data_IF_175692419344
#
_entry.id   IF_175692419344
#
_cell.length_a   1.000
_cell.length_b   1.000
_cell.length_c   1.000
_cell.angle_alpha   90.00
_cell.angle_beta   90.00
_cell.angle_gamma   90.00
#
_symmetry.space_group_name_H-M   'P 1'
#
loop_
_entity.id
_entity.type
_entity.pdbx_description
1 polymer ?
#
# COMPACT_ATOMS: atom_id res chain seq x y z
N UNK A 1 -4.53 -8.49 31.24
CA UNK A 1 -4.47 -9.39 29.84
C UNK A 1 -3.10 -9.93 29.24
N UNK A 2 -3.45 -10.91 28.53
CA UNK A 2 -2.41 -11.24 28.51
C UNK A 2 -1.77 -11.21 27.13
N UNK A 3 -2.00 -9.56 26.26
CA UNK A 3 -1.61 -9.00 25.24
C UNK A 3 -1.45 -9.87 24.14
N UNK A 4 -2.67 -10.57 23.51
CA UNK A 4 -2.85 -11.27 22.96
C UNK A 4 -4.28 -11.65 22.14
N UNK A 5 -4.85 -11.36 21.14
CA UNK A 5 -6.09 -11.58 20.64
C UNK A 5 -5.97 -12.06 19.52
N UNK A 6 -7.32 -13.30 19.88
CA UNK A 6 -7.85 -14.02 18.66
C UNK A 6 -8.00 -13.20 17.39
N UNK A 7 -7.68 -13.69 16.13
CA UNK A 7 -8.00 -13.70 15.21
C UNK A 7 -9.01 -13.14 14.84
N UNK A 8 -9.95 -14.06 15.46
CA UNK A 8 -11.45 -13.31 14.97
C UNK A 8 -11.99 -12.36 15.76
N UNK A 9 -11.62 -12.30 16.45
CA UNK A 9 -11.40 -10.81 17.34
C UNK A 9 -10.79 -9.59 16.99
N UNK A 10 -9.56 -9.67 16.14
CA UNK A 10 -9.23 -8.72 15.00
C UNK A 10 -9.80 -7.69 14.52
N UNK A 11 -10.89 -8.61 13.55
CA UNK A 11 -11.78 -7.92 12.61
C UNK A 11 -12.60 -6.88 13.27
N UNK A 12 -13.21 -6.77 14.57
CA UNK A 12 -13.77 -6.32 15.48
C UNK A 12 -13.01 -5.19 15.87
N UNK A 13 -11.64 -5.53 16.69
CA UNK A 13 -10.86 -4.31 17.41
C UNK A 13 -10.86 -3.16 16.04
N UNK A 14 -10.39 -3.99 14.72
CA UNK A 14 -10.17 -2.45 13.66
C UNK A 14 -11.13 -1.91 13.27
N UNK A 15 -12.70 -2.72 13.28
CA UNK A 15 -13.73 -1.47 13.42
C UNK A 15 -14.08 -0.93 14.58
N UNK A 16 -14.17 -1.66 15.77
CA UNK A 16 -14.32 -0.32 16.61
C UNK A 16 -13.26 0.97 16.69
N UNK A 17 -12.20 0.94 16.32
CA UNK A 17 -11.14 2.06 16.12
C UNK A 17 -11.22 2.66 14.89
N UNK A 18 -12.15 2.19 13.93
CA UNK A 18 -12.59 3.27 12.97
C UNK A 18 -11.64 2.39 11.53
N UNK A 19 -10.97 1.91 11.95
CA UNK A 19 -10.15 0.95 10.85
C UNK A 19 -10.83 -0.35 9.80
N UNK A 20 -11.19 0.07 8.70
CA UNK A 20 -11.81 -0.60 7.96
C UNK A 20 -10.84 -1.20 7.22
N UNK A 21 -10.29 -2.56 7.32
CA UNK A 21 -9.75 -3.43 6.19
C UNK A 21 -10.31 -4.55 5.69
N UNK A 22 -10.38 -4.58 4.27
CA UNK A 22 -10.85 -5.64 3.73
C UNK A 22 -10.14 -6.91 4.11
N UNK A 23 -11.26 -7.93 4.40
CA UNK A 23 -11.33 -9.25 4.58
C UNK A 23 -9.91 -10.16 4.10
N UNK A 24 -9.83 -9.71 2.94
CA UNK A 24 -8.83 -10.48 2.06
C UNK A 24 -7.07 -9.70 2.54
N UNK A 25 -7.74 -8.68 3.03
CA UNK A 25 -6.23 -8.32 3.20
C UNK A 25 -5.58 -8.04 4.71
N UNK A 26 -7.37 -8.37 5.46
CA UNK A 26 -7.13 -9.32 6.88
C UNK A 26 -6.56 -10.36 7.29
N UNK A 27 -7.25 -10.98 6.46
CA UNK A 27 -6.52 -12.96 6.54
C UNK A 27 -5.06 -12.87 5.84
N UNK A 28 -4.40 -12.01 4.80
CA UNK A 28 -2.83 -12.36 4.62
C UNK A 28 -2.19 -11.70 5.35
N UNK A 29 -2.24 -11.04 6.54
CA UNK A 29 -1.65 -10.19 7.60
C UNK A 29 -1.61 -11.14 8.61
N UNK A 30 -3.36 -11.66 9.15
CA UNK A 30 -2.90 -12.53 10.04
C UNK A 30 -2.63 -14.05 9.74
N UNK A 31 -2.37 -14.51 8.15
CA UNK A 31 -1.66 -16.13 8.28
C UNK A 31 -0.32 -15.47 8.07
N UNK A 32 0.71 -14.19 7.88
CA UNK A 32 1.71 -13.83 7.69
C UNK A 32 1.87 -14.12 9.24
N UNK A 33 1.27 -13.51 9.97
CA UNK A 33 1.61 -13.03 11.59
C UNK A 33 1.72 -14.45 12.36
N UNK A 34 0.66 -15.22 12.16
CA UNK A 34 0.51 -16.26 12.77
C UNK A 34 0.93 -17.47 12.08
N UNK A 35 1.81 -17.76 11.55
CA UNK A 35 2.69 -18.87 10.97
C UNK A 35 2.32 -20.46 11.42
N UNK A 36 2.26 -20.37 13.10
CA UNK A 36 2.26 -21.44 13.74
C UNK A 36 0.61 -22.12 13.89
N UNK A 37 -0.05 -21.22 13.20
CA UNK A 37 -1.54 -21.55 13.34
C UNK A 37 -2.22 -21.45 14.80
N UNK A 38 -1.08 -20.60 15.51
CA UNK A 38 -2.34 -20.71 17.06
C UNK A 38 -3.24 -20.03 17.12
N UNK A 39 -3.69 -19.38 16.03
CA UNK A 39 -5.19 -19.12 16.27
C UNK A 39 -4.97 -17.31 17.20
N UNK A 40 -4.48 -17.22 17.98
CA UNK A 40 -3.83 -15.83 18.57
C UNK A 40 -2.23 -15.18 18.06
N UNK A 41 -2.76 -13.83 17.95
CA UNK A 41 -1.89 -12.34 17.34
C UNK A 41 -1.71 -11.65 18.21
N UNK A 42 -0.40 -11.34 18.85
CA UNK A 42 -0.16 -10.10 19.41
C UNK A 42 -0.42 -8.86 18.75
N UNK A 43 -1.38 -7.78 19.66
CA UNK A 43 -1.69 -6.72 18.77
C UNK A 43 -0.28 -5.84 18.24
N UNK A 44 0.78 -5.92 18.49
CA UNK A 44 2.28 -5.36 18.32
C UNK A 44 2.65 -5.58 16.75
N UNK A 45 2.73 -7.47 16.96
CA UNK A 45 3.38 -8.15 15.83
C UNK A 45 2.18 -7.50 14.12
N UNK A 46 0.69 -7.69 14.66
CA UNK A 46 0.27 -7.44 13.68
C UNK A 46 0.13 -5.85 13.01
N UNK A 47 0.81 -5.06 14.02
CA UNK A 47 0.83 -3.59 13.78
C UNK A 47 2.17 -3.41 12.58
N UNK A 48 2.99 -4.54 13.27
CA UNK A 48 4.31 -4.39 12.57
C UNK A 48 4.18 -4.91 11.05
N UNK A 49 3.54 -6.04 10.92
CA UNK A 49 4.14 -6.46 9.65
C UNK A 49 2.36 -5.52 8.90
N UNK A 50 1.76 -4.73 9.31
CA UNK A 50 0.52 -4.37 8.99
C UNK A 50 1.61 -2.44 8.26
N UNK A 51 2.57 -2.21 9.42
CA UNK A 51 3.24 -0.70 9.13
C UNK A 51 3.75 -1.33 7.74
N UNK A 52 4.47 -2.47 7.83
CA UNK A 52 5.86 -2.89 6.82
C UNK A 52 5.10 -3.20 5.71
N UNK A 53 3.88 -3.16 5.63
CA UNK A 53 3.06 -4.00 4.22
C UNK A 53 2.10 -2.78 3.35
N UNK A 54 1.85 -1.48 4.60
CA UNK A 54 1.25 -0.06 4.29
C UNK A 54 2.23 0.56 3.68
N UNK A 55 3.14 0.33 4.07
CA UNK A 55 4.76 1.54 3.87
C UNK A 55 5.69 0.86 3.00
N UNK A 56 6.03 -0.34 2.59
CA UNK A 56 6.46 -1.08 1.72
C UNK A 56 6.21 -0.34 0.13
N UNK A 57 5.05 -0.06 -0.24
CA UNK A 57 4.68 0.36 -0.89
C UNK A 57 4.64 2.04 -1.15
N UNK A 58 4.75 2.56 -0.28
CA UNK A 58 5.19 3.93 -0.26
C UNK A 58 6.53 4.35 -0.99
N UNK A 59 7.75 2.70 -0.82
CA UNK A 59 8.98 3.31 -1.44
C UNK A 59 8.42 3.70 -2.57
N UNK A 60 7.47 2.52 -3.56
CA UNK A 60 7.36 2.35 -5.10
C UNK A 60 6.40 3.56 -5.56
N UNK A 61 5.38 4.04 -4.80
CA UNK A 61 5.03 5.11 -5.36
C UNK A 61 5.83 6.30 -5.79
N UNK A 62 6.97 6.38 -5.08
CA UNK A 62 7.73 7.00 -5.47
C UNK A 62 9.19 6.80 -6.11
N UNK A 63 8.97 5.82 -6.77
CA UNK A 63 10.39 5.47 -7.80
C UNK A 63 8.88 5.59 -9.59
N UNK A 64 7.55 5.16 -9.14
CA UNK A 64 6.82 4.77 -10.06
C UNK A 64 6.94 6.15 -10.70
N UNK A 65 6.41 7.51 -9.52
CA UNK A 65 6.27 8.38 -9.72
C UNK A 65 7.37 9.23 -10.45
N UNK A 66 8.81 8.57 -9.95
CA UNK A 66 9.86 9.43 -10.56
C UNK A 66 10.15 8.72 -12.14
N UNK A 67 10.01 7.72 -12.21
CA UNK A 67 10.08 7.01 -13.72
C UNK A 67 8.79 7.44 -14.76
N UNK A 68 7.28 7.68 -14.20
CA UNK A 68 6.63 8.37 -14.56
C UNK A 68 6.88 9.85 -15.08
N UNK A 69 7.87 10.66 -14.25
CA UNK A 69 8.03 12.37 -14.66
C UNK A 69 9.48 12.38 -15.73
N UNK A 70 10.41 11.21 -15.13
CA UNK A 70 11.65 11.50 -15.85
C UNK A 70 11.09 10.33 -17.45
N UNK A 71 10.16 9.64 -17.66
CA UNK A 71 9.70 9.46 -19.17
C UNK A 71 8.46 10.42 -19.85
N UNK A 72 8.75 11.13 -19.24
CA UNK A 72 7.66 12.68 -19.56
C UNK A 72 8.46 13.70 -19.94
N UNK A 73 9.92 13.62 -19.59
CA UNK A 73 10.97 14.62 -20.20
C UNK A 73 11.25 15.34 -19.12
N UNK A 74 11.15 14.66 -17.66
CA UNK A 74 11.76 15.11 -16.39
C UNK A 74 13.38 14.54 -16.27
N UNK A 75 14.06 15.11 -15.57
CA UNK A 75 15.13 14.51 -15.22
C UNK A 75 15.55 13.60 -13.97
N UNK A 76 16.38 12.27 -13.86
CA UNK A 76 16.01 11.63 -12.80
C UNK A 76 16.84 12.32 -11.21
N UNK A 77 17.57 13.49 -11.23
CA UNK A 77 17.34 14.40 -10.39
C UNK A 77 16.29 14.83 -9.59
N UNK A 78 15.01 14.90 -9.79
CA UNK A 78 14.04 15.20 -10.06
C UNK A 78 13.45 16.70 -10.33
N UNK A 79 14.35 17.27 -10.80
CA UNK A 79 14.48 18.68 -11.57
C UNK A 79 14.19 18.39 -13.19
N UNK A 80 13.73 19.82 -13.39
CA UNK A 80 13.58 19.97 -14.84
C UNK A 80 11.96 19.87 -15.18
N UNK A 81 11.37 19.89 -16.03
CA UNK A 81 9.70 19.87 -17.00
C UNK A 81 9.22 19.27 -17.32
N UNK A 82 8.24 18.51 -17.07
CA UNK A 82 7.30 18.03 -18.51
C UNK A 82 7.04 18.31 -19.57
N UNK A 83 7.30 17.21 -20.45
CA UNK A 83 6.96 17.80 -21.89
C UNK A 83 5.46 18.04 -22.16
N UNK A 84 4.78 19.12 -22.35
CA UNK A 84 3.61 18.92 -22.49
C UNK A 84 3.08 18.24 -23.68
N UNK A 85 3.17 18.74 -24.17
CA UNK A 85 3.52 17.54 -25.50
C UNK A 85 3.01 15.92 -25.77
N UNK A 86 4.83 15.41 -24.97
CA UNK A 86 4.47 14.13 -24.12
C UNK A 86 3.56 13.53 -23.53
N UNK A 87 3.01 14.54 -22.58
CA UNK A 87 2.06 14.59 -21.50
C UNK A 87 0.79 14.21 -22.49
N UNK A 88 0.32 15.53 -23.33
CA UNK A 88 -0.82 15.26 -24.38
C UNK A 88 -0.72 13.90 -24.88
N UNK A 89 0.04 13.53 -25.31
CA UNK A 89 0.49 12.39 -26.26
C UNK A 89 -0.36 11.07 -25.77
N UNK A 90 0.95 10.72 -24.43
CA UNK A 90 0.60 9.63 -23.63
C UNK A 90 -1.24 9.56 -23.06
N UNK A 91 -2.03 10.49 -22.79
CA UNK A 91 -2.87 10.82 -22.16
C UNK A 91 -4.18 10.40 -23.39
N UNK A 92 -3.42 10.60 -24.55
CA UNK A 92 -4.46 10.84 -25.95
C UNK A 92 -4.53 9.16 -26.50
N UNK A 93 -3.08 8.59 -26.69
CA UNK A 93 -2.95 7.85 -27.58
C UNK A 93 -2.79 6.30 -26.40
N UNK A 94 -1.92 6.64 -25.43
CA UNK A 94 -1.63 5.23 -24.83
C UNK A 94 -2.96 4.98 -23.69
N UNK A 95 -3.49 5.84 -22.87
CA UNK A 95 -4.33 6.49 -22.16
C UNK A 95 -5.90 6.23 -22.92
N UNK A 96 -6.00 6.37 -24.45
CA UNK A 96 -7.22 6.75 -25.01
C UNK A 96 -8.24 7.58 -24.27
N UNK A 97 -8.02 8.41 -23.39
CA UNK A 97 -8.75 9.56 -22.46
C UNK A 97 -8.77 10.40 -23.01
N UNK A 98 -9.82 10.57 -23.76
CA UNK A 98 -10.40 12.22 -24.59
C UNK A 98 -10.07 13.55 -22.67
N UNK A 99 -9.12 14.24 -23.64
CA UNK A 99 -9.17 15.67 -22.77
C UNK A 99 -9.82 17.00 -23.36
#
# INVERSE_FOLDING_TARGET
GLGAIKTSDLAQALDKIGFVLQERELYKLIYEVDEKNTGLIKFSDFLSIYYKHKYANLDDDDHDLLDAFVAMGGNEDATGHVDASVLIETIKNEFQMTI
#
